data_IF_623903232293
#
_entry.id   IF_623903232293
#
_cell.length_a   1.000
_cell.length_b   1.000
_cell.length_c   1.000
_cell.angle_alpha   90.00
_cell.angle_beta   90.00
_cell.angle_gamma   90.00
#
_symmetry.space_group_name_H-M   'P 1'
#
loop_
_entity.id
_entity.type
_entity.pdbx_description
1 polymer ?
#
# COMPACT_ATOMS: atom_id res chain seq x y z
N UNK A 1 -4.10 -12.24 4.62
CA UNK A 1 -4.57 -12.52 6.40
C UNK A 1 -4.94 -11.39 6.79
N UNK A 2 -5.46 -10.50 6.67
CA UNK A 2 -5.89 -9.15 6.68
C UNK A 2 -5.43 -9.17 8.52
N UNK A 3 -4.85 -8.23 8.87
CA UNK A 3 -3.98 -7.84 10.02
C UNK A 3 -5.12 -6.67 11.05
N UNK A 4 -4.76 -6.62 12.35
CA UNK A 4 -5.75 -5.52 13.34
C UNK A 4 -4.76 -4.60 13.75
N UNK A 5 -5.49 -3.14 13.63
CA UNK A 5 -4.81 -2.08 13.83
C UNK A 5 -5.22 -1.56 15.28
N UNK A 6 -4.70 -1.17 16.21
CA UNK A 6 -5.95 -0.51 17.29
C UNK A 6 -4.59 1.52 16.93
N UNK A 7 -5.68 1.84 17.61
CA UNK A 7 -5.37 2.93 18.14
C UNK A 7 -6.20 4.13 18.77
N UNK A 8 -5.79 5.12 19.85
CA UNK A 8 -6.06 5.82 20.72
C UNK A 8 -5.13 6.97 21.07
N UNK A 9 -5.92 8.12 21.52
CA UNK A 9 -5.61 9.28 22.29
C UNK A 9 -4.74 8.60 23.35
N UNK A 10 -5.12 7.98 24.46
CA UNK A 10 -5.04 7.49 25.85
C UNK A 10 -4.63 6.51 25.48
N UNK A 11 -2.89 5.96 25.34
CA UNK A 11 -2.27 5.00 25.11
C UNK A 11 -2.52 3.44 26.00
N UNK A 12 -2.93 3.64 26.90
CA UNK A 12 -3.32 2.48 27.99
C UNK A 12 -4.03 2.12 27.21
N UNK A 13 -5.28 2.67 26.90
CA UNK A 13 -6.30 2.21 26.15
C UNK A 13 -6.42 0.60 25.41
N UNK A 14 -5.13 0.86 24.63
CA UNK A 14 -5.21 -0.21 23.48
C UNK A 14 -5.06 -1.69 24.30
N UNK A 15 -5.05 -2.38 23.39
CA UNK A 15 -4.76 -4.42 24.06
C UNK A 15 -3.70 -4.27 24.03
N UNK A 16 -3.08 -4.47 25.15
CA UNK A 16 -1.63 -4.94 25.61
C UNK A 16 -0.74 -5.94 24.69
N UNK A 17 -1.98 -6.64 24.30
CA UNK A 17 -1.18 -8.07 23.56
C UNK A 17 -1.30 -7.12 21.39
N UNK A 18 -1.60 -5.89 21.13
CA UNK A 18 -1.60 -5.55 19.68
C UNK A 18 -0.52 -5.37 19.06
N UNK A 19 -0.70 -6.08 17.99
CA UNK A 19 0.40 -6.52 17.52
C UNK A 19 0.51 -5.74 16.28
N UNK A 20 -0.11 -4.60 16.53
CA UNK A 20 -0.14 -3.18 15.39
C UNK A 20 -0.89 -1.89 15.80
N UNK A 21 -0.10 -1.22 15.90
CA UNK A 21 -0.80 0.40 16.59
C UNK A 21 -0.32 1.69 16.16
N UNK A 22 -1.83 2.26 16.05
CA UNK A 22 -1.14 3.85 15.28
C UNK A 22 -1.43 4.80 16.21
N UNK A 23 -0.05 6.29 16.43
CA UNK A 23 0.08 7.10 17.17
C UNK A 23 0.26 8.55 16.44
N UNK A 24 0.33 9.53 17.35
CA UNK A 24 0.08 10.88 16.32
C UNK A 24 1.73 11.14 16.63
N UNK A 25 2.09 11.69 15.64
CA UNK A 25 3.50 12.10 15.80
C UNK A 25 3.76 13.76 16.03
N UNK A 26 2.74 14.42 16.17
CA UNK A 26 2.23 15.81 16.13
C UNK A 26 1.15 16.39 17.15
N UNK A 27 0.54 17.26 16.75
CA UNK A 27 -1.03 17.91 17.28
C UNK A 27 -0.77 17.47 19.01
N UNK A 28 -2.49 17.84 19.81
CA UNK A 28 -2.43 18.17 21.36
C UNK A 28 -2.54 16.58 21.57
N UNK A 29 -2.40 15.67 21.09
CA UNK A 29 -2.51 14.21 21.68
C UNK A 29 -1.52 13.54 20.57
N UNK A 30 -0.19 14.16 20.58
CA UNK A 30 0.97 13.36 20.44
C UNK A 30 1.34 12.65 21.61
N UNK A 31 1.60 10.93 20.85
CA UNK A 31 1.89 10.39 21.94
C UNK A 31 2.61 8.99 20.97
N UNK A 32 3.46 9.09 20.32
CA UNK A 32 4.59 8.08 19.42
C UNK A 32 5.27 7.68 20.38
N UNK A 33 5.68 8.58 21.84
CA UNK A 33 6.81 7.93 22.52
C UNK A 33 6.31 7.42 23.57
N UNK A 34 4.94 7.31 23.98
CA UNK A 34 4.27 6.83 24.90
C UNK A 34 4.35 5.09 24.20
N UNK A 35 3.56 5.33 23.04
CA UNK A 35 3.35 4.09 22.34
C UNK A 35 4.27 3.29 21.98
N UNK A 36 5.69 3.75 21.70
CA UNK A 36 7.07 3.23 21.05
C UNK A 36 7.11 2.46 22.85
N UNK A 37 7.41 2.92 23.55
CA UNK A 37 7.52 2.48 24.95
C UNK A 37 6.84 1.20 25.70
N UNK A 38 5.07 1.33 25.23
CA UNK A 38 4.04 0.56 25.44
C UNK A 38 3.97 -0.90 24.71
N UNK A 39 4.66 -0.58 23.16
CA UNK A 39 4.63 -1.73 22.31
C UNK A 39 5.68 -1.88 21.64
N UNK A 40 6.57 -2.05 22.09
CA UNK A 40 8.04 -2.38 21.71
C UNK A 40 8.29 -3.50 20.43
N UNK A 41 7.38 -3.97 20.17
CA UNK A 41 7.10 -5.12 19.59
C UNK A 41 6.23 -5.24 18.59
N UNK A 42 5.84 -4.11 18.55
CA UNK A 42 4.37 -4.01 17.42
C UNK A 42 5.21 -3.18 16.50
N UNK A 43 3.94 -3.48 15.42
CA UNK A 43 4.34 -2.52 14.27
C UNK A 43 3.30 -0.94 14.28
N UNK A 44 4.47 -0.23 14.24
CA UNK A 44 3.99 0.76 14.89
C UNK A 44 3.53 2.05 13.21
N UNK A 45 2.21 2.76 13.45
CA UNK A 45 2.02 3.58 12.59
C UNK A 45 2.17 5.15 12.73
N UNK A 46 2.52 6.09 12.47
CA UNK A 46 2.98 7.03 12.91
C UNK A 46 2.08 8.20 12.13
N UNK A 47 0.93 8.99 12.77
CA UNK A 47 0.21 9.81 11.86
C UNK A 47 0.65 11.25 12.53
N UNK A 48 0.27 11.77 11.02
CA UNK A 48 0.92 13.48 11.27
C UNK A 48 -0.71 14.35 11.46
N UNK A 49 -1.02 14.63 11.93
CA UNK A 49 -2.18 15.32 11.78
C UNK A 49 -2.13 17.13 11.10
N UNK A 50 -1.05 17.76 11.55
CA UNK A 50 -0.79 19.19 10.56
C UNK A 50 0.20 18.61 9.02
N UNK A 51 -0.06 18.75 8.09
CA UNK A 51 0.07 18.64 6.53
C UNK A 51 1.45 19.62 6.42
N UNK A 52 1.60 20.58 7.70
CA UNK A 52 3.23 21.07 8.02
C UNK A 52 4.22 20.53 8.39
N UNK A 53 4.12 19.29 8.58
CA UNK A 53 4.97 18.46 9.75
C UNK A 53 5.44 17.59 8.95
N UNK A 54 7.00 17.68 8.61
CA UNK A 54 8.16 16.76 7.67
C UNK A 54 8.06 15.37 8.26
N UNK A 55 7.05 14.83 8.93
CA UNK A 55 7.52 13.22 10.16
C UNK A 55 6.08 12.51 9.41
N UNK A 56 6.12 11.42 9.98
CA UNK A 56 4.90 10.01 9.92
C UNK A 56 4.73 9.68 8.52
N UNK A 57 4.12 9.00 8.28
CA UNK A 57 3.73 7.68 7.37
C UNK A 57 2.20 8.06 6.94
N UNK A 58 1.49 8.36 7.71
CA UNK A 58 0.24 8.88 7.41
C UNK A 58 -0.35 10.01 8.21
N UNK A 59 -0.57 10.95 6.46
CA UNK A 59 -1.47 12.10 7.16
C UNK A 59 -3.04 12.04 7.63
N UNK A 60 -2.88 12.40 8.42
CA UNK A 60 -4.67 12.72 8.91
C UNK A 60 -5.50 13.63 8.32
N UNK A 61 -6.41 13.72 7.38
CA UNK A 61 -7.08 14.74 6.69
C UNK A 61 -8.80 14.55 7.23
N UNK A 62 -8.97 15.14 8.01
CA UNK A 62 -10.28 15.41 9.02
C UNK A 62 -10.33 16.90 9.50
N UNK A 63 -11.72 16.84 9.97
CA UNK A 63 -12.22 18.44 10.57
C UNK A 63 -11.10 18.72 11.74
N UNK A 64 -10.55 19.41 11.81
CA UNK A 64 -9.50 19.99 13.22
C UNK A 64 -8.26 19.73 12.64
N UNK A 65 -7.83 18.98 11.93
CA UNK A 65 -6.28 18.47 11.31
C UNK A 65 -6.18 18.78 10.14
N UNK A 66 -5.26 18.07 9.06
CA UNK A 66 -5.12 18.88 7.69
C UNK A 66 -5.88 18.75 6.47
N UNK A 67 -6.13 20.18 6.23
CA UNK A 67 -7.35 20.11 5.00
C UNK A 67 -6.94 19.19 3.44
N UNK A 68 -7.91 18.52 3.12
CA UNK A 68 -8.55 18.03 1.41
C UNK A 68 -6.87 18.56 0.28
N UNK A 69 -7.14 19.99 0.43
CA UNK A 69 -6.42 20.67 -0.42
C UNK A 69 -4.84 20.29 0.09
N UNK A 70 -4.26 20.44 1.09
CA UNK A 70 -2.88 20.12 2.11
C UNK A 70 -2.38 19.06 1.78
N UNK A 71 -3.34 17.59 1.05
CA UNK A 71 -2.58 16.44 1.30
C UNK A 71 -1.59 16.18 0.22
N UNK A 72 -1.96 16.39 -1.12
CA UNK A 72 -0.67 16.38 -2.03
C UNK A 72 0.25 16.97 -2.25
N UNK A 73 0.87 18.12 -1.19
CA UNK A 73 2.23 18.89 -0.86
C UNK A 73 2.65 18.33 0.03
N UNK A 74 2.11 17.18 1.06
CA UNK A 74 2.97 16.89 2.51
C UNK A 74 3.21 15.46 1.69
N UNK A 75 2.47 14.77 1.14
CA UNK A 75 2.78 13.44 0.07
C UNK A 75 3.74 13.85 -0.93
N UNK A 76 3.81 15.18 -1.46
CA UNK A 76 5.33 15.16 -2.64
C UNK A 76 6.62 14.86 -1.41
N UNK A 77 6.36 16.07 -0.25
CA UNK A 77 7.43 16.20 0.62
C UNK A 77 7.70 14.81 1.24
N UNK A 78 7.34 13.92 1.84
CA UNK A 78 7.03 12.42 2.68
C UNK A 78 8.34 11.42 1.48
N UNK A 79 7.80 11.79 0.54
CA UNK A 79 8.00 11.49 -0.94
C UNK A 79 9.67 11.72 -1.04
N UNK A 80 9.67 12.83 -1.01
CA UNK A 80 11.19 13.14 -1.04
C UNK A 80 12.02 13.14 -0.15
N UNK A 81 11.41 12.72 1.01
CA UNK A 81 12.13 12.01 2.63
C UNK A 81 12.25 10.34 2.22
N UNK A 82 12.27 10.08 1.03
CA UNK A 82 12.34 8.49 0.52
C UNK A 82 11.39 8.13 1.47
N UNK A 83 9.81 8.10 1.94
CA UNK A 83 8.60 7.26 2.60
C UNK A 83 7.75 7.61 1.26
N UNK A 84 6.68 6.57 1.84
CA UNK A 84 5.47 5.94 0.82
C UNK A 84 4.50 6.08 1.52
N UNK A 85 3.90 7.30 1.15
CA UNK A 85 2.67 7.46 2.08
C UNK A 85 1.23 7.49 2.59
N UNK A 86 0.47 7.56 3.36
CA UNK A 86 -0.66 7.00 2.98
C UNK A 86 -1.67 8.48 3.40
N UNK A 87 -2.53 8.75 3.12
CA UNK A 87 -4.02 9.61 3.13
C UNK A 87 -4.91 8.51 4.40
N UNK A 88 -5.14 9.22 5.35
CA UNK A 88 -6.45 8.37 6.41
C UNK A 88 -7.11 9.88 5.70
N UNK A 89 -8.72 9.45 5.78
CA UNK A 89 -10.03 10.26 5.89
C UNK A 89 -10.66 9.46 6.12
N UNK A 90 -12.21 10.01 6.51
CA UNK A 90 -13.42 9.32 5.93
C UNK A 90 -13.75 8.73 4.58
N UNK A 91 -14.87 7.95 4.73
CA UNK A 91 -15.43 7.37 3.35
C UNK A 91 -16.18 9.03 2.57
N UNK A 92 -16.61 9.95 3.16
CA UNK A 92 -17.56 11.09 2.62
C UNK A 92 -16.15 11.55 2.34
N UNK A 93 -15.39 11.70 2.36
CA UNK A 93 -14.28 13.00 1.89
C UNK A 93 -13.36 12.11 1.38
N UNK A 94 -13.54 10.89 1.40
CA UNK A 94 -12.10 10.26 0.23
C UNK A 94 -12.28 10.69 -1.63
N UNK A 95 -13.12 10.73 -1.87
CA UNK A 95 -13.61 11.36 -3.12
C UNK A 95 -13.06 12.74 -3.41
N UNK A 96 -12.93 13.25 -2.15
CA UNK A 96 -12.61 15.10 -2.37
C UNK A 96 -10.99 14.74 -2.37
N UNK A 97 -10.67 13.73 -1.53
CA UNK A 97 -9.51 13.81 -1.67
C UNK A 97 -8.73 13.42 -3.05
N UNK A 98 -9.24 12.05 -3.74
CA UNK A 98 -8.81 12.08 -4.85
C UNK A 98 -8.73 13.01 -5.64
N UNK A 99 -9.64 13.64 -5.97
CA UNK A 99 -9.84 14.60 -6.88
C UNK A 99 -8.66 15.79 -6.57
N UNK A 100 -8.15 16.33 -5.51
CA UNK A 100 -7.00 16.87 -4.87
C UNK A 100 -5.90 16.43 -5.59
N UNK A 101 -5.41 15.39 -5.37
CA UNK A 101 -4.32 14.93 -6.11
C UNK A 101 -4.43 14.47 -7.52
N UNK A 102 -5.22 14.53 -8.66
CA UNK A 102 -6.02 14.85 -9.78
C UNK A 102 -5.49 16.03 -9.90
N UNK A 103 -6.17 16.79 -9.01
CA UNK A 103 -5.99 18.51 -10.17
C UNK A 103 -4.59 19.01 -9.11
N UNK A 104 -3.63 18.69 -8.81
CA UNK A 104 -2.41 18.72 -8.19
C UNK A 104 -1.65 17.94 -9.49
N UNK A 105 -1.99 17.13 -9.97
CA UNK A 105 -1.02 16.53 -10.77
C UNK A 105 -0.24 15.32 -9.64
N UNK A 106 -0.30 15.49 -8.48
CA UNK A 106 0.44 14.41 -7.76
C UNK A 106 -0.17 12.94 -7.65
N UNK A 107 0.82 11.56 -8.11
CA UNK A 107 0.53 10.73 -7.96
C UNK A 107 -0.28 10.22 -6.78
N UNK A 108 -1.17 9.30 -6.66
CA UNK A 108 -2.02 9.31 -5.97
C UNK A 108 -1.51 8.27 -4.41
N UNK A 109 -1.37 8.97 -3.76
CA UNK A 109 -0.67 7.69 -1.87
C UNK A 109 -1.60 5.96 -1.66
N UNK A 110 -1.33 5.48 -0.57
CA UNK A 110 -1.94 4.57 -0.11
C UNK A 110 -3.04 5.60 0.31
N UNK A 111 -4.53 4.33 0.84
CA UNK A 111 -5.20 5.17 1.75
C UNK A 111 -5.65 4.55 2.93
N UNK A 112 -5.98 4.94 3.84
CA UNK A 112 -6.81 4.38 4.86
C UNK A 112 -8.18 5.02 5.37
N UNK A 113 -8.86 3.94 5.58
CA UNK A 113 -10.06 4.88 5.29
C UNK A 113 -10.77 4.37 6.61
N UNK A 114 -11.51 5.89 7.01
CA UNK A 114 -12.69 5.42 8.18
C UNK A 114 -13.94 5.22 7.22
N UNK A 115 -14.71 4.45 8.01
CA UNK A 115 -16.28 3.97 7.77
C UNK A 115 -16.74 3.01 9.16
N UNK A 116 -17.83 3.45 9.86
CA UNK A 116 -18.14 2.69 10.92
C UNK A 116 -19.31 2.09 10.93
N UNK A 117 -18.98 1.01 9.88
CA UNK A 117 -20.14 0.09 9.34
C UNK A 117 -19.89 -1.46 10.62
N UNK A 118 -19.07 -1.95 11.08
CA UNK A 118 -18.44 -2.85 11.78
C UNK A 118 -18.18 -3.90 10.69
N UNK A 119 -17.68 -3.77 9.28
CA UNK A 119 -17.15 -4.48 8.43
C UNK A 119 -15.90 -4.60 8.12
N UNK A 120 -15.30 -5.37 8.41
CA UNK A 120 -13.65 -5.82 8.43
C UNK A 120 -13.40 -6.07 7.12
N UNK A 121 -14.78 -5.59 5.95
CA UNK A 121 -13.27 -5.41 4.08
C UNK A 121 -12.85 -4.44 3.99
N UNK A 122 -11.77 -4.34 3.58
CA UNK A 122 -11.29 -3.20 2.79
C UNK A 122 -11.68 -2.62 1.60
N UNK A 123 -12.04 -1.44 1.30
CA UNK A 123 -12.97 -1.03 0.26
C UNK A 123 -11.42 -1.20 -1.10
N UNK A 124 -11.77 -1.11 -2.27
CA UNK A 124 -11.15 -1.53 -2.66
C UNK A 124 -10.27 -0.10 -3.31
N UNK A 125 -8.94 0.02 -3.68
CA UNK A 125 -8.02 0.61 -3.66
C UNK A 125 -7.56 1.36 -2.05
N UNK A 126 -7.89 1.21 -1.12
CA UNK A 126 -7.27 1.08 0.43
C UNK A 126 -6.41 -0.24 1.10
N UNK A 127 -5.50 0.41 1.64
CA UNK A 127 -4.66 -0.77 2.64
C UNK A 127 -5.13 -0.50 3.91
N UNK A 128 -6.09 -0.10 4.25
CA UNK A 128 -6.70 -0.22 5.26
C UNK A 128 -7.65 0.21 5.80
N UNK A 129 -8.41 0.02 6.31
CA UNK A 129 -10.28 0.46 6.88
C UNK A 129 -10.29 0.37 8.39
N UNK A 130 -10.27 1.89 8.84
CA UNK A 130 -10.79 1.90 10.32
C UNK A 130 -12.53 1.59 10.26
N UNK A 131 -12.87 0.49 10.93
CA UNK A 131 -14.45 0.13 10.84
C UNK A 131 -15.14 0.04 12.26
N UNK A 132 -14.61 0.32 13.35
CA UNK A 132 -15.42 -0.07 14.53
C UNK A 132 -14.43 1.22 15.45
N UNK A 133 -15.18 1.75 16.79
CA UNK A 133 -14.78 2.08 17.50
C UNK A 133 -15.38 1.54 18.86
N UNK A 134 -15.04 2.33 19.78
CA UNK A 134 -15.14 2.45 21.09
C UNK A 134 -14.90 3.47 22.21
N UNK A 135 -15.32 3.53 23.47
CA UNK A 135 -14.98 4.48 24.09
C UNK A 135 -13.81 4.80 24.27
N UNK A 136 -12.88 3.89 24.51
CA UNK A 136 -11.84 3.41 24.42
C UNK A 136 -10.56 3.73 23.40
N UNK A 137 -10.97 2.92 21.89
CA UNK A 137 -10.15 2.98 21.17
C UNK A 137 -10.77 2.32 19.98
N UNK A 138 -10.13 3.06 18.76
CA UNK A 138 -10.12 2.35 17.54
C UNK A 138 -9.60 1.37 17.20
N UNK A 139 -10.51 0.61 15.91
CA UNK A 139 -10.14 -0.54 15.09
C UNK A 139 -10.39 -0.39 14.02
N UNK A 140 -8.84 -0.86 13.16
CA UNK A 140 -8.98 -0.89 11.89
C UNK A 140 -8.50 -2.37 11.40
N UNK A 141 -9.05 -2.88 9.84
CA UNK A 141 -8.40 -3.99 9.26
C UNK A 141 -7.27 -3.48 8.24
N UNK A 142 -6.26 -4.38 8.35
CA UNK A 142 -5.01 -4.02 7.40
C UNK A 142 -5.16 -4.72 6.48
N UNK A 143 -4.39 -4.41 5.72
CA UNK A 143 -3.96 -5.68 4.40
C UNK A 143 -3.09 -6.33 4.92
N UNK A 144 -2.84 -7.54 4.52
CA UNK A 144 -1.50 -7.91 4.32
C UNK A 144 -0.39 -7.21 4.29
N UNK A 145 -0.37 -6.36 3.95
CA UNK A 145 1.16 -5.62 3.74
C UNK A 145 1.08 -4.06 3.15
N UNK A 146 1.34 -3.13 4.16
CA UNK A 146 1.14 -2.05 4.58
C UNK A 146 2.86 -1.14 3.80
N UNK A 147 2.74 -0.64 2.24
CA UNK A 147 3.66 -0.27 1.81
C UNK A 147 4.09 1.53 2.66
N UNK A 148 4.92 1.60 3.12
CA UNK A 148 5.64 2.51 3.96
C UNK A 148 5.77 2.62 5.60
N UNK A 149 4.82 1.66 5.93
CA UNK A 149 4.62 0.97 7.07
C UNK A 149 5.73 -0.22 7.18
N UNK A 150 5.40 -1.36 6.33
CA UNK A 150 5.95 -2.50 6.39
C UNK A 150 7.03 -2.26 5.91
N UNK A 151 8.41 -2.36 6.84
CA UNK A 151 9.79 -3.13 5.73
C UNK A 151 9.75 -3.71 5.17
N UNK A 152 10.25 -3.54 3.82
CA UNK A 152 10.35 -4.50 2.69
C UNK A 152 10.97 -6.21 3.35
N UNK A 153 11.18 -6.27 4.41
CA UNK A 153 11.47 -7.75 5.27
C UNK A 153 11.14 -7.74 6.24
N UNK A 154 10.02 -7.54 6.35
CA UNK A 154 8.50 -7.68 7.00
C UNK A 154 7.06 -8.14 6.15
N UNK A 155 6.77 -8.02 5.01
CA UNK A 155 6.26 -8.65 4.49
C UNK A 155 6.17 -9.80 4.92
N UNK A 156 4.73 -10.61 4.78
CA UNK A 156 4.84 -11.93 5.14
C UNK A 156 5.94 -12.88 4.59
N UNK A 157 6.04 -13.83 5.59
CA UNK A 157 7.26 -14.63 5.72
C UNK A 157 7.60 -14.97 3.63
N UNK A 158 8.17 -14.37 2.91
CA UNK A 158 8.44 -14.81 1.25
C UNK A 158 8.95 -12.62 0.87
N UNK A 159 9.87 -12.55 1.59
CA UNK A 159 10.65 -10.71 1.25
C UNK A 159 11.62 -10.79 0.23
N UNK A 160 11.41 -11.18 -0.85
CA UNK A 160 12.47 -11.55 -1.95
C UNK A 160 11.41 -10.76 -2.66
N UNK A 161 12.04 -10.55 -4.41
CA UNK A 161 11.65 -10.40 -5.71
C UNK A 161 12.11 -12.35 -5.92
N UNK A 162 10.75 -12.84 -6.55
CA UNK A 162 11.12 -13.92 -7.07
C UNK A 162 12.38 -13.89 -7.99
N UNK A 163 12.95 -14.97 -7.95
CA UNK A 163 14.04 -15.21 -9.02
C UNK A 163 13.65 -15.37 -10.18
N UNK A 164 14.60 -14.82 -11.21
CA UNK A 164 13.98 -15.41 -12.35
C UNK A 164 13.82 -16.56 -12.39
N UNK A 165 12.38 -17.50 -12.74
CA UNK A 165 12.85 -18.90 -13.10
C UNK A 165 13.18 -19.20 -13.94
N UNK A 166 13.72 -18.86 -15.15
CA UNK A 166 14.16 -18.87 -16.37
C UNK A 166 13.38 -18.57 -17.77
N UNK A 167 13.45 -18.32 -18.93
CA UNK A 167 12.79 -18.40 -20.30
C UNK A 167 11.82 -19.57 -20.27
N UNK A 168 12.34 -20.58 -20.07
CA UNK A 168 11.30 -21.80 -20.01
C UNK A 168 10.02 -21.89 -19.75
N UNK A 169 10.07 -21.38 -17.97
CA UNK A 169 8.68 -21.05 -17.33
C UNK A 169 7.87 -20.49 -17.57
N UNK A 170 8.13 -20.02 -19.11
CA UNK A 170 7.09 -18.99 -19.63
C UNK A 170 6.06 -20.11 -20.45
N UNK A 171 5.58 -21.16 -20.02
CA UNK A 171 4.54 -21.80 -21.19
C UNK A 171 3.44 -21.81 -21.21
N UNK A 172 2.79 -21.56 -22.25
CA UNK A 172 1.58 -21.73 -22.16
C UNK A 172 0.76 -22.35 -21.34
N UNK A 173 -0.12 -22.03 -20.68
CA UNK A 173 -1.31 -23.07 -19.78
C UNK A 173 -0.46 -23.19 -18.78
N UNK A 174 0.92 -22.97 -18.12
CA UNK A 174 1.44 -22.84 -17.12
C UNK A 174 0.89 -22.16 -15.83
N UNK A 175 0.62 -23.00 -14.74
CA UNK A 175 -0.51 -22.47 -13.95
C UNK A 175 0.18 -22.04 -12.62
N UNK A 176 0.92 -21.01 -12.19
CA UNK A 176 1.53 -20.54 -10.89
C UNK A 176 1.51 -19.72 -9.69
N UNK A 177 1.44 -19.50 -8.55
CA UNK A 177 1.69 -18.06 -7.72
C UNK A 177 2.51 -17.05 -8.27
N UNK A 178 3.85 -17.69 -8.76
CA UNK A 178 4.43 -16.72 -9.42
C UNK A 178 3.92 -15.80 -10.69
N UNK A 179 2.90 -16.81 -11.43
CA UNK A 179 2.85 -16.31 -12.65
C UNK A 179 1.61 -15.07 -12.10
N UNK A 180 0.67 -15.22 -10.87
CA UNK A 180 -0.33 -14.02 -9.83
C UNK A 180 0.36 -13.02 -10.25
N UNK A 181 1.60 -13.17 -8.90
CA UNK A 181 2.02 -11.84 -8.09
C UNK A 181 2.67 -11.20 -9.51
N UNK A 182 3.24 -11.92 -10.48
CA UNK A 182 4.18 -11.07 -11.60
C UNK A 182 2.46 -10.14 -12.82
N UNK A 183 1.50 -11.17 -12.57
CA UNK A 183 0.07 -10.52 -13.36
C UNK A 183 -0.09 -8.93 -12.76
N UNK A 184 -0.17 -9.17 -11.33
CA UNK A 184 -0.69 -8.25 -10.24
C UNK A 184 0.29 -6.79 -10.20
N UNK A 185 1.94 -7.37 -10.25
CA UNK A 185 2.57 -6.08 -10.37
C UNK A 185 2.66 -5.55 -12.02
N UNK A 186 2.60 -6.17 -13.63
CA UNK A 186 1.81 -5.88 -14.66
C UNK A 186 0.70 -4.59 -14.70
N UNK A 187 -0.23 -5.32 -13.09
CA UNK A 187 -0.90 -3.98 -13.01
C UNK A 187 -1.29 -2.95 -12.51
N UNK A 188 0.18 -3.07 -11.51
CA UNK A 188 0.71 -1.73 -10.80
C UNK A 188 1.76 -0.90 -11.31
N UNK A 189 1.95 -1.45 -12.45
CA UNK A 189 2.88 -0.96 -13.47
C UNK A 189 2.41 -0.31 -14.58
N UNK A 190 0.92 -0.26 -14.83
CA UNK A 190 0.21 0.29 -15.91
C UNK A 190 0.45 -0.29 -17.20
N UNK A 191 1.31 -1.93 -16.93
CA UNK A 191 1.27 -2.30 -18.45
C UNK A 191 0.45 -3.78 -18.62
N UNK A 192 -0.63 -4.06 -18.16
CA UNK A 192 -1.92 -4.51 -18.15
C UNK A 192 -2.23 -4.67 -19.66
N UNK A 193 -2.83 -5.49 -20.19
CA UNK A 193 -3.44 -5.65 -21.66
C UNK A 193 -4.02 -6.91 -21.08
N UNK A 194 -4.84 -7.00 -20.13
CA UNK A 194 -5.38 -8.39 -20.06
C UNK A 194 -7.08 -8.03 -20.31
N UNK A 195 -7.73 -8.86 -21.13
CA UNK A 195 -9.09 -8.87 -21.28
C UNK A 195 -10.13 -9.48 -20.02
N UNK A 196 -9.53 -9.81 -19.43
CA UNK A 196 -10.09 -10.79 -18.31
C UNK A 196 -9.45 -10.87 -17.37
N UNK A 197 -9.88 -10.58 -15.96
CA UNK A 197 -9.16 -11.24 -14.94
C UNK A 197 -9.68 -12.41 -14.24
N UNK A 198 -10.19 -13.47 -15.22
CA UNK A 198 -10.03 -15.10 -14.55
C UNK A 198 -9.11 -15.35 -14.94
N UNK A 199 -8.47 -16.62 -14.01
CA UNK A 199 -7.01 -17.47 -14.50
C UNK A 199 -5.65 -16.36 -14.54
N UNK A 200 -5.40 -16.09 -13.51
CA UNK A 200 -4.49 -14.18 -13.50
C UNK A 200 -3.47 -15.22 -12.93
N UNK A 201 -3.46 -16.58 -12.47
CA UNK A 201 -2.36 -17.74 -11.93
C UNK A 201 -1.82 -18.64 -13.39
N UNK A 202 -2.72 -18.65 -14.96
CA UNK A 202 -2.51 -19.18 -15.64
C UNK A 202 -1.75 -17.69 -16.76
N UNK A 203 -0.23 -18.93 -17.26
CA UNK A 203 0.22 -18.09 -18.08
C UNK A 203 -0.56 -17.80 -19.71
N UNK A 204 -0.59 -16.86 -20.31
CA UNK A 204 -1.70 -16.71 -21.40
C UNK A 204 -1.13 -15.57 -22.29
N UNK A 205 -1.50 -15.60 -23.62
CA UNK A 205 -1.49 -14.14 -24.43
C UNK A 205 -1.67 -13.01 -23.60
N UNK A 206 -2.31 -12.65 -22.73
CA UNK A 206 -2.88 -11.36 -21.88
C UNK A 206 -1.42 -11.24 -21.18
N UNK A 207 -0.91 -12.49 -20.74
CA UNK A 207 0.65 -11.95 -19.95
C UNK A 207 1.73 -11.75 -21.10
N UNK A 208 1.88 -12.34 -22.02
CA UNK A 208 2.56 -11.79 -22.79
C UNK A 208 1.97 -10.92 -23.52
N UNK A 209 1.47 -10.07 -23.93
CA UNK A 209 0.95 -8.28 -24.58
C UNK A 209 1.12 -7.79 -23.33
N UNK A 210 1.10 -8.09 -21.89
CA UNK A 210 1.16 -7.25 -21.02
C UNK A 210 2.88 -7.14 -20.61
N UNK A 211 3.55 -8.34 -20.58
CA UNK A 211 5.03 -8.04 -20.38
C UNK A 211 5.72 -7.04 -21.54
N UNK A 212 5.42 -7.74 -22.68
CA UNK A 212 5.70 -7.02 -23.78
C UNK A 212 5.73 -5.31 -23.66
N UNK A 213 4.23 -4.88 -23.37
CA UNK A 213 4.21 -3.53 -22.67
C UNK A 213 5.16 -3.31 -21.53
N UNK A 214 5.40 -3.76 -20.61
CA UNK A 214 6.38 -3.52 -19.74
C UNK A 214 7.92 -3.55 -20.25
N UNK A 215 8.39 -4.61 -21.16
CA UNK A 215 9.59 -4.57 -21.97
C UNK A 215 9.47 -3.14 -22.83
N UNK A 216 8.82 -2.90 -23.52
CA UNK A 216 8.76 -1.43 -23.92
C UNK A 216 8.65 -0.17 -23.01
N UNK A 217 8.12 -0.41 -22.07
CA UNK A 217 8.10 0.92 -21.02
C UNK A 217 9.69 0.76 -20.07
N UNK A 218 10.28 0.09 -20.23
CA UNK A 218 11.77 -0.29 -20.11
C UNK A 218 12.69 0.22 -21.11
N UNK A 219 12.41 0.43 -22.31
CA UNK A 219 12.81 1.30 -23.35
C UNK A 219 13.27 -0.05 -24.34
N UNK A 220 12.99 -1.45 -23.93
CA UNK A 220 13.30 -2.06 -25.13
C UNK A 220 12.02 -2.26 -26.11
N UNK A 221 12.81 -2.61 -27.63
CA UNK A 221 12.28 -2.69 -29.11
C UNK A 221 12.73 -4.12 -29.62
N UNK A 222 11.36 -3.87 -30.47
CA UNK A 222 12.46 -4.86 -31.89
C UNK A 222 11.95 -6.52 -31.22
N UNK A 223 13.05 -7.09 -31.28
CA UNK A 223 13.70 -8.87 -30.87
C UNK A 223 13.19 -8.57 -28.95
N UNK A 224 13.81 -7.31 -28.42
CA UNK A 224 14.19 -7.53 -27.19
C UNK A 224 12.38 -6.78 -26.41
N UNK A 225 11.51 -6.74 -26.97
CA UNK A 225 10.13 -6.81 -26.40
C UNK A 225 9.12 -7.89 -26.99
N UNK A 226 9.89 -9.33 -26.78
CA UNK A 226 9.30 -10.77 -27.56
C UNK A 226 8.01 -10.66 -26.38
N UNK A 227 7.52 -10.80 -25.22
CA UNK A 227 6.75 -10.41 -24.57
C UNK A 227 7.11 -11.30 -23.47
N UNK A 228 7.89 -12.11 -23.76
CA UNK A 228 8.64 -13.11 -22.83
C UNK A 228 9.84 -12.58 -21.83
N UNK A 229 9.22 -12.41 -20.60
CA UNK A 229 10.17 -12.31 -19.30
C UNK A 229 11.52 -13.24 -19.58
N UNK A 230 12.93 -11.96 -19.15
CA UNK A 230 14.57 -12.55 -19.37
C UNK A 230 14.82 -11.88 -18.03
N UNK A 231 15.78 -11.98 -17.68
CA UNK A 231 16.38 -11.55 -16.30
C UNK A 231 16.32 -10.13 -15.75
N UNK A 232 16.70 -9.53 -16.65
CA UNK A 232 17.42 -8.18 -16.84
C UNK A 232 15.62 -7.44 -16.21
N UNK A 233 14.82 -7.65 -17.36
CA UNK A 233 13.06 -7.07 -17.47
C UNK A 233 12.71 -7.78 -15.88
N UNK A 234 12.77 -8.91 -15.56
CA UNK A 234 11.84 -9.27 -14.10
C UNK A 234 12.54 -8.92 -13.43
N UNK A 235 14.03 -8.66 -13.58
CA UNK A 235 14.14 -8.20 -11.93
C UNK A 235 13.73 -6.40 -11.59
N UNK A 236 13.92 -5.57 -12.33
CA UNK A 236 13.36 -4.34 -12.38
C UNK A 236 11.72 -4.27 -12.65
N UNK A 237 11.14 -5.13 -12.55
CA UNK A 237 9.58 -5.51 -12.87
C UNK A 237 9.23 -5.89 -10.75
N UNK A 238 10.13 -6.70 -10.41
CA UNK A 238 10.37 -6.56 -9.09
C UNK A 238 8.72 -7.33 -8.71
N UNK A 239 8.61 -8.82 -8.76
CA UNK A 239 7.24 -9.23 -8.67
C UNK A 239 7.93 -9.94 -7.13
N UNK A 240 6.76 -9.89 -6.52
CA UNK A 240 6.70 -10.63 -4.98
C UNK A 240 7.22 -12.21 -4.93
N UNK A 241 7.60 -12.59 -3.99
CA UNK A 241 7.91 -13.72 -3.64
C UNK A 241 6.10 -14.54 -3.56
N UNK A 242 5.58 -15.57 -4.33
CA UNK A 242 4.32 -15.91 -4.41
C UNK A 242 4.27 -17.22 -3.17
#
# INVERSE_FOLDING_TARGET
MSRTMYDAVTVSNIPSDAEMVAGYVDGQFANMTEMTARFPQAVRVPIAVFASTDAGVVLDVEPGDAEVGQAPGWVQRRRQAGVDPTVYCDSGRWPQVLSAFDNAGVPQPHYWIAQWDGDATIPAGAVAKQFRTTDAWDKSVVADFWPGVDSAGQAPAGGGFAPFPGKSFFTAGRRSPVIAAMHERLVAVGCNRYKSNLDKDVWGSGDVASYRAWQEHLGFSGGDADGIPGSTSWDRLQVPNA
#
